data_IF_125126630862
#
_entry.id   IF_125126630862
#
_cell.length_a   1.000
_cell.length_b   1.000
_cell.length_c   1.000
_cell.angle_alpha   90.00
_cell.angle_beta   90.00
_cell.angle_gamma   90.00
#
_symmetry.space_group_name_H-M   'P 1'
#
loop_
_entity.id
_entity.type
_entity.pdbx_description
1 polymer ?
#
# COMPACT_ATOMS: atom_id res chain seq x y z
N UNK A 1 6.71 -15.87 16.02
CA UNK A 1 5.92 -15.47 15.25
C UNK A 1 5.63 -16.66 14.39
N UNK A 2 4.63 -16.42 13.59
CA UNK A 2 3.99 -17.57 13.28
C UNK A 2 4.57 -18.29 11.62
N UNK A 3 4.87 -19.38 11.58
CA UNK A 3 5.37 -20.11 10.71
C UNK A 3 5.59 -19.49 9.57
N UNK A 4 3.76 -20.03 8.98
CA UNK A 4 3.04 -20.09 8.09
C UNK A 4 3.36 -17.74 7.31
N UNK A 5 2.81 -17.18 8.21
CA UNK A 5 3.52 -15.77 7.75
C UNK A 5 4.58 -15.58 6.89
N UNK A 6 5.67 -15.88 8.03
CA UNK A 6 7.30 -15.48 7.82
C UNK A 6 7.44 -16.14 6.03
N UNK A 7 7.15 -17.90 6.24
CA UNK A 7 7.16 -18.54 4.77
C UNK A 7 6.77 -18.17 3.95
N UNK A 8 5.33 -17.68 3.99
CA UNK A 8 4.52 -16.93 2.68
C UNK A 8 5.12 -15.60 2.25
N UNK A 9 5.36 -14.53 3.30
CA UNK A 9 6.38 -13.53 3.12
C UNK A 9 7.39 -13.69 2.54
N UNK A 10 8.36 -14.32 2.92
CA UNK A 10 9.41 -14.66 1.97
C UNK A 10 9.34 -15.18 0.86
N UNK A 11 8.38 -15.88 0.59
CA UNK A 11 7.99 -16.38 -0.66
C UNK A 11 7.31 -15.81 -1.52
N UNK A 12 6.68 -14.86 -1.35
CA UNK A 12 6.03 -13.97 -1.76
C UNK A 12 7.07 -12.77 -2.74
N UNK A 13 8.52 -12.36 -1.68
CA UNK A 13 9.14 -11.21 -1.54
C UNK A 13 10.34 -12.34 -2.15
N UNK A 14 10.31 -13.08 -2.69
CA UNK A 14 11.51 -13.88 -3.79
C UNK A 14 10.77 -13.81 -5.09
N UNK A 15 9.78 -13.75 -4.85
CA UNK A 15 9.22 -13.61 -6.33
C UNK A 15 8.70 -12.57 -6.30
N UNK A 16 8.20 -11.78 -5.84
CA UNK A 16 8.17 -10.21 -6.53
C UNK A 16 9.61 -9.48 -7.28
N UNK A 17 10.72 -9.44 -6.21
CA UNK A 17 11.78 -9.49 -6.82
C UNK A 17 12.76 -9.82 -7.83
N UNK A 18 12.37 -11.24 -7.69
CA UNK A 18 12.48 -11.68 -9.15
C UNK A 18 11.82 -11.27 -10.68
N UNK A 19 10.38 -11.54 -10.40
CA UNK A 19 9.80 -10.74 -11.42
C UNK A 19 10.33 -9.18 -11.31
N UNK A 20 10.12 -7.88 -10.57
CA UNK A 20 11.02 -7.06 -10.89
C UNK A 20 12.47 -7.04 -11.83
N UNK A 21 12.97 -7.33 -11.28
CA UNK A 21 14.40 -7.82 -12.32
C UNK A 21 14.30 -8.51 -13.67
N UNK A 22 13.10 -9.75 -13.62
CA UNK A 22 13.45 -9.71 -14.95
C UNK A 22 11.90 -8.60 -16.15
N UNK A 23 11.63 -7.58 -15.28
CA UNK A 23 10.48 -7.16 -15.69
C UNK A 23 11.89 -5.70 -15.98
N UNK A 24 12.32 -5.37 -15.05
CA UNK A 24 13.39 -4.46 -15.64
C UNK A 24 14.08 -4.51 -16.91
N UNK A 25 15.01 -5.89 -17.11
CA UNK A 25 15.51 -6.18 -17.98
C UNK A 25 15.14 -6.27 -19.55
N UNK A 26 13.60 -6.76 -19.26
CA UNK A 26 13.16 -6.45 -20.44
C UNK A 26 12.62 -5.05 -20.99
N UNK A 27 12.20 -3.98 -20.10
CA UNK A 27 12.46 -2.95 -19.92
C UNK A 27 13.43 -1.98 -20.56
N UNK A 28 14.68 -2.14 -20.20
CA UNK A 28 15.98 -1.74 -20.53
C UNK A 28 16.30 -2.33 -21.83
N UNK A 29 16.12 -3.22 -22.32
CA UNK A 29 15.71 -3.60 -23.71
C UNK A 29 15.23 -3.07 -24.51
N UNK A 30 13.79 -2.80 -24.12
CA UNK A 30 13.13 -2.36 -25.12
C UNK A 30 13.01 -0.42 -25.48
N UNK A 31 12.94 0.17 -24.34
CA UNK A 31 12.93 1.30 -23.79
C UNK A 31 14.35 1.66 -24.35
N UNK A 32 15.31 1.09 -23.71
CA UNK A 32 16.74 1.78 -22.98
C UNK A 32 16.99 2.08 -21.74
N UNK A 33 18.55 1.63 -21.32
CA UNK A 33 18.47 2.13 -20.16
C UNK A 33 18.41 3.66 -19.64
N UNK A 34 18.56 4.66 -20.31
CA UNK A 34 18.11 6.20 -20.33
C UNK A 34 16.75 6.49 -20.27
N UNK A 35 16.09 5.44 -20.67
CA UNK A 35 14.55 5.83 -20.39
C UNK A 35 13.77 6.03 -19.32
N UNK A 36 13.17 7.72 -19.27
CA UNK A 36 13.05 8.18 -17.73
C UNK A 36 11.99 7.42 -17.05
N UNK A 37 12.14 7.46 -15.91
CA UNK A 37 11.41 7.21 -14.75
C UNK A 37 10.85 8.35 -13.57
N UNK A 38 9.68 8.37 -13.66
CA UNK A 38 8.93 9.49 -12.66
C UNK A 38 7.21 9.24 -12.23
N UNK A 39 7.08 9.33 -11.64
CA UNK A 39 5.75 9.61 -10.46
C UNK A 39 5.70 11.25 -11.01
N UNK A 40 4.04 11.49 -11.30
CA UNK A 40 3.94 12.41 -11.53
C UNK A 40 3.91 13.49 -10.23
N UNK A 41 4.15 15.01 -10.70
CA UNK A 41 4.49 15.94 -9.99
C UNK A 41 4.69 15.77 -8.34
N UNK A 42 5.92 14.97 -8.36
CA UNK A 42 6.46 14.77 -7.19
C UNK A 42 7.93 15.17 -6.83
N UNK A 43 8.71 15.80 -6.33
CA UNK A 43 10.35 16.38 -5.80
C UNK A 43 10.80 15.21 -5.19
N UNK A 44 10.25 13.50 -5.10
CA UNK A 44 10.68 12.61 -3.96
C UNK A 44 11.49 11.78 -5.13
N UNK A 45 11.39 11.63 -5.95
CA UNK A 45 11.40 10.27 -7.10
C UNK A 45 10.67 9.26 -7.16
N UNK A 46 11.27 8.02 -6.59
CA UNK A 46 10.46 7.01 -6.43
C UNK A 46 10.69 7.37 -4.66
N UNK A 47 9.38 7.42 -3.63
CA UNK A 47 9.58 8.01 -2.83
C UNK A 47 10.18 6.48 -1.89
N UNK A 48 9.31 5.39 -1.66
CA UNK A 48 9.57 4.83 -1.29
C UNK A 48 11.23 4.25 -1.19
N UNK A 49 11.89 3.89 -2.27
CA UNK A 49 12.90 3.67 -2.76
C UNK A 49 14.05 4.54 -2.13
N UNK A 50 13.66 6.03 -2.77
CA UNK A 50 14.19 7.52 -2.37
C UNK A 50 14.54 7.25 -0.71
N UNK A 51 13.38 7.17 -0.02
CA UNK A 51 12.98 7.03 1.71
C UNK A 51 13.90 6.17 2.51
N UNK A 52 14.35 4.97 1.87
CA UNK A 52 15.26 3.77 2.26
C UNK A 52 16.66 3.81 2.35
N UNK A 53 17.08 4.22 0.56
CA UNK A 53 17.84 4.00 0.06
C UNK A 53 18.92 5.35 -0.34
N UNK A 54 18.10 6.80 -0.02
CA UNK A 54 18.65 8.00 -1.06
C UNK A 54 18.75 7.90 -2.65
N UNK A 55 18.70 6.53 -3.13
CA UNK A 55 19.02 6.48 -4.32
C UNK A 55 17.49 7.69 -5.22
N UNK A 56 18.33 8.16 -5.88
CA UNK A 56 17.65 8.69 -6.68
C UNK A 56 16.61 8.65 -7.90
N UNK A 57 16.11 7.95 -8.11
CA UNK A 57 15.70 7.26 -9.44
C UNK A 57 15.09 8.06 -10.43
N UNK A 58 15.81 8.34 -11.71
CA UNK A 58 15.07 9.26 -12.39
C UNK A 58 15.30 8.98 -14.02
N UNK A 59 16.02 7.01 -14.22
CA UNK A 59 15.88 6.54 -14.90
C UNK A 59 15.78 4.91 -15.04
N UNK A 60 15.49 4.23 -16.08
CA UNK A 60 15.67 2.36 -15.81
C UNK A 60 16.86 1.83 -14.94
N UNK A 61 18.24 2.60 -15.91
CA UNK A 61 18.95 1.90 -15.38
C UNK A 61 19.19 2.35 -13.83
N UNK A 62 18.75 3.22 -12.87
CA UNK A 62 18.84 3.87 -11.37
C UNK A 62 18.27 2.19 -10.76
N UNK A 63 17.64 2.36 -11.79
CA UNK A 63 16.73 0.84 -10.52
C UNK A 63 18.00 -0.71 -10.38
N UNK A 64 18.75 -0.92 -11.44
CA UNK A 64 19.12 -2.12 -11.40
C UNK A 64 20.10 -1.89 -9.62
N UNK A 65 21.11 -0.75 -9.07
CA UNK A 65 21.25 -0.95 -7.80
C UNK A 65 20.40 -0.95 -6.28
N UNK A 66 19.15 -0.48 -6.61
CA UNK A 66 17.89 -0.86 -5.67
C UNK A 66 17.55 -2.22 -5.85
N UNK A 67 17.21 -2.56 -6.95
CA UNK A 67 16.93 -4.32 -7.12
C UNK A 67 18.33 -5.22 -7.00
N UNK A 68 19.11 -5.22 -7.28
CA UNK A 68 20.58 -5.36 -6.26
C UNK A 68 20.38 -5.37 -4.22
N UNK A 69 19.64 -4.16 -3.87
CA UNK A 69 19.68 -4.33 -2.77
C UNK A 69 19.01 -4.74 -1.96
N UNK A 70 17.65 -5.00 -3.04
CA UNK A 70 16.48 -5.45 -2.18
C UNK A 70 16.85 -7.01 -2.55
N UNK A 71 17.74 -7.52 -3.12
CA UNK A 71 17.90 -9.16 -3.16
C UNK A 71 18.94 -9.01 -1.96
N UNK A 72 19.64 -8.03 -1.68
CA UNK A 72 20.78 -8.18 -0.26
C UNK A 72 19.88 -8.38 0.84
N UNK A 73 18.49 -8.58 1.24
CA UNK A 73 17.46 -8.43 2.37
C UNK A 73 16.79 -9.52 2.01
N UNK A 74 16.82 -10.17 0.53
CA UNK A 74 16.07 -11.70 1.19
C UNK A 74 16.64 -12.49 1.54
N UNK A 75 15.49 -13.32 2.30
CA UNK A 75 16.37 -14.70 3.51
C UNK A 75 16.25 -15.48 2.51
N UNK A 76 16.18 -17.20 2.36
CA UNK A 76 15.61 -18.41 2.08
C UNK A 76 14.33 -18.68 2.82
N UNK A 77 13.60 -19.29 1.97
CA UNK A 77 12.45 -19.71 2.39
C UNK A 77 12.77 -20.84 3.58
N UNK A 78 12.21 -20.81 4.88
CA UNK A 78 12.83 -21.72 5.79
C UNK A 78 12.57 -23.09 5.45
N UNK A 79 13.37 -24.32 6.05
CA UNK A 79 13.18 -25.57 5.90
C UNK A 79 12.48 -26.04 6.84
N UNK A 80 11.34 -27.63 6.81
CA UNK A 80 10.86 -27.79 7.65
C UNK A 80 11.36 -28.24 8.63
N UNK A 81 12.87 -28.56 8.80
CA UNK A 81 13.59 -29.34 10.11
C UNK A 81 14.54 -28.29 10.64
N UNK A 82 14.22 -27.13 10.52
CA UNK A 82 15.32 -25.94 11.25
C UNK A 82 14.50 -25.04 11.39
N UNK A 83 13.91 -24.55 12.54
CA UNK A 83 12.98 -23.13 12.81
C UNK A 83 13.86 -22.06 12.76
N UNK A 84 14.22 -20.90 12.01
CA UNK A 84 14.83 -19.80 11.97
C UNK A 84 13.92 -19.45 10.64
N UNK A 85 12.87 -18.52 11.01
CA UNK A 85 12.60 -17.32 10.95
C UNK A 85 12.86 -16.28 12.13
N UNK A 86 13.27 -15.24 12.01
CA UNK A 86 13.13 -14.21 13.10
C UNK A 86 11.73 -13.17 12.59
N UNK A 87 11.15 -12.37 13.25
CA UNK A 87 10.75 -11.09 13.07
C UNK A 87 11.61 -10.18 12.08
N UNK A 88 12.82 -10.17 12.03
CA UNK A 88 13.91 -9.47 11.27
C UNK A 88 13.92 -9.48 10.05
N UNK A 89 14.01 -11.19 9.85
CA UNK A 89 14.44 -11.54 8.53
C UNK A 89 12.80 -11.41 7.54
N UNK A 90 11.96 -11.69 8.19
CA UNK A 90 10.65 -11.27 7.75
C UNK A 90 10.17 -10.01 6.77
N UNK A 91 10.61 -8.63 7.82
CA UNK A 91 10.49 -7.52 7.79
C UNK A 91 11.47 -7.10 6.79
N UNK A 92 12.88 -7.52 6.54
CA UNK A 92 14.08 -7.54 5.49
C UNK A 92 13.46 -7.62 4.26
N UNK A 93 12.67 -8.91 4.14
CA UNK A 93 11.87 -9.36 2.75
C UNK A 93 10.66 -8.28 2.60
N UNK A 94 10.32 -7.96 3.65
CA UNK A 94 9.07 -7.40 3.35
C UNK A 94 9.52 -5.81 3.10
N UNK A 95 10.60 -5.26 3.49
CA UNK A 95 11.10 -4.31 2.83
C UNK A 95 11.77 -4.52 1.62
N UNK A 96 12.34 -5.74 0.67
CA UNK A 96 12.66 -5.88 0.02
C UNK A 96 11.63 -6.01 -1.22
N UNK A 97 10.44 -6.07 -1.12
CA UNK A 97 8.90 -6.45 -1.44
C UNK A 97 8.97 -5.02 -1.80
N UNK A 98 8.73 -3.91 -1.07
CA UNK A 98 8.30 -2.79 -1.41
C UNK A 98 9.19 -2.02 -2.38
N UNK A 99 10.79 -2.33 -2.16
CA UNK A 99 11.48 -1.81 -3.48
C UNK A 99 11.12 -1.97 -4.21
N UNK A 100 11.50 -3.58 -4.72
CA UNK A 100 10.78 -4.45 -5.93
C UNK A 100 8.98 -3.64 -6.26
N UNK A 101 8.11 -3.38 -5.56
CA UNK A 101 7.11 -2.81 -6.01
C UNK A 101 7.10 -1.41 -6.35
N UNK A 102 7.91 -1.10 -5.56
CA UNK A 102 7.54 0.70 -6.32
C UNK A 102 8.91 0.65 -7.76
N UNK A 103 9.58 -0.08 -7.71
CA UNK A 103 10.60 -0.24 -8.82
C UNK A 103 9.68 -0.75 -10.22
N UNK A 104 8.39 -1.66 -9.80
CA UNK A 104 7.71 -2.62 -11.31
C UNK A 104 6.64 -0.81 -11.57
N UNK A 105 6.19 -0.65 -10.25
CA UNK A 105 5.57 0.73 -10.51
C UNK A 105 6.03 2.18 -11.69
N UNK A 106 7.42 2.24 -11.08
CA UNK A 106 8.37 2.89 -11.84
C UNK A 106 8.55 2.58 -13.39
N UNK A 107 9.12 1.49 -13.42
CA UNK A 107 8.74 0.28 -14.50
C UNK A 107 7.27 0.99 -15.33
N UNK A 108 6.33 0.45 -15.07
CA UNK A 108 4.88 0.14 -15.32
C UNK A 108 4.73 1.80 -15.88
N UNK A 109 5.02 3.26 -15.52
CA UNK A 109 5.15 4.72 -15.79
C UNK A 109 5.81 4.52 -16.59
N UNK A 110 7.07 4.43 -16.73
CA UNK A 110 8.23 4.76 -18.48
C UNK A 110 7.41 3.66 -19.34
N UNK A 111 6.55 2.50 -19.29
CA UNK A 111 5.79 2.32 -20.34
C UNK A 111 4.58 2.81 -20.81
N UNK A 112 4.17 3.79 -19.86
CA UNK A 112 2.81 4.07 -19.83
C UNK A 112 1.60 3.09 -19.31
N UNK A 113 1.81 2.53 -19.05
CA UNK A 113 0.84 1.87 -18.00
C UNK A 113 0.12 1.84 -16.98
N UNK A 114 1.00 3.01 -16.16
CA UNK A 114 0.19 3.76 -14.78
C UNK A 114 -0.18 5.13 -15.15
N UNK A 115 -1.14 5.62 -14.66
CA UNK A 115 -1.92 5.12 -14.06
C UNK A 115 -3.31 4.23 -14.62
N UNK A 116 -3.54 3.03 -14.09
CA UNK A 116 -4.13 1.54 -14.53
C UNK A 116 -5.61 2.56 -14.77
N UNK A 117 -5.60 2.05 -16.27
CA UNK A 117 -6.82 1.91 -16.66
C UNK A 117 -8.08 1.30 -16.01
N UNK A 118 -9.28 1.72 -15.48
CA UNK A 118 -10.14 1.23 -15.08
C UNK A 118 -11.56 2.21 -15.45
N UNK A 119 -12.08 0.94 -16.46
CA UNK A 119 -13.49 1.70 -17.12
C UNK A 119 -14.39 1.48 -16.47
N UNK A 120 -15.12 3.25 -16.88
CA UNK A 120 -15.99 3.55 -15.69
C UNK A 120 -15.84 4.50 -14.69
N UNK A 121 -14.72 4.47 -13.62
CA UNK A 121 -14.29 4.73 -12.89
C UNK A 121 -13.89 6.61 -13.03
N UNK A 122 -15.33 7.33 -12.72
CA UNK A 122 -14.90 8.28 -12.48
C UNK A 122 -14.41 9.31 -11.17
N UNK A 123 -13.34 10.07 -11.01
CA UNK A 123 -13.09 10.49 -9.40
C UNK A 123 -13.13 11.85 -9.47
N UNK A 124 -13.54 12.51 -8.31
CA UNK A 124 -13.81 13.83 -7.80
C UNK A 124 -11.96 14.27 -7.00
N UNK A 125 -11.91 14.83 -7.55
CA UNK A 125 -10.42 15.10 -7.67
C UNK A 125 -9.46 14.41 -7.69
N UNK A 126 -8.07 14.42 -8.33
CA UNK A 126 -7.26 13.65 -8.84
C UNK A 126 -6.02 14.52 -9.07
N UNK A 127 -4.72 13.41 -8.86
CA UNK A 127 -3.15 14.10 -8.83
C UNK A 127 -3.12 13.53 -10.46
N UNK A 128 -3.66 12.76 -11.41
CA UNK A 128 -3.95 12.79 -13.02
C UNK A 128 -4.99 14.04 -13.68
N UNK A 129 -4.62 14.72 -14.10
CA UNK A 129 -5.54 15.93 -14.79
C UNK A 129 -5.02 15.75 -15.99
N UNK A 130 -4.39 15.00 -16.72
CA UNK A 130 -3.66 14.87 -18.17
C UNK A 130 -4.73 15.54 -18.96
N UNK A 131 -4.58 16.84 -20.02
CA UNK A 131 -5.33 17.24 -20.68
C UNK A 131 -5.52 16.28 -21.58
N UNK A 132 -4.53 15.77 -22.12
CA UNK A 132 -4.09 14.51 -23.24
C UNK A 132 -5.37 13.50 -23.35
N UNK A 133 -5.69 13.56 -22.19
CA UNK A 133 -6.55 11.91 -22.28
C UNK A 133 -7.89 12.31 -21.86
N UNK A 134 -8.16 13.97 -21.80
CA UNK A 134 -9.68 14.01 -21.86
C UNK A 134 -10.32 14.62 -23.47
N UNK A 135 -9.13 14.58 -24.39
CA UNK A 135 -9.13 14.82 -26.38
C UNK A 135 -9.65 14.06 -26.68
N UNK A 136 -9.83 12.28 -25.67
CA UNK A 136 -10.70 10.76 -26.41
C UNK A 136 -12.04 11.13 -26.38
N UNK A 137 -12.55 11.85 -25.46
CA UNK A 137 -14.38 11.84 -25.14
C UNK A 137 -14.12 11.20 -24.01
N UNK A 138 -13.56 10.26 -23.52
CA UNK A 138 -13.63 9.72 -21.83
C UNK A 138 -13.37 10.61 -20.71
N UNK A 139 -14.63 11.35 -20.29
CA UNK A 139 -14.21 11.73 -18.69
C UNK A 139 -14.10 11.00 -17.60
N UNK A 140 -12.63 10.32 -17.39
CA UNK A 140 -12.75 9.76 -16.53
C UNK A 140 -12.16 7.96 -17.26
N UNK A 141 -12.07 7.05 -16.41
CA UNK A 141 -11.29 5.67 -16.55
C UNK A 141 -10.23 5.31 -16.12
N UNK A 142 -9.75 6.12 -15.06
CA UNK A 142 -8.25 5.59 -14.28
C UNK A 142 -8.22 5.70 -13.16
N UNK A 143 -7.15 4.71 -12.42
CA UNK A 143 -6.83 4.67 -11.05
C UNK A 143 -6.21 6.13 -10.67
N UNK A 144 -6.11 6.63 -9.54
CA UNK A 144 -5.40 7.88 -9.32
C UNK A 144 -3.37 7.88 -9.37
N UNK A 145 -2.92 6.43 -9.26
CA UNK A 145 -1.94 6.09 -8.81
C UNK A 145 -0.93 7.13 -8.05
N UNK A 146 0.28 7.34 -7.85
CA UNK A 146 0.40 7.92 -7.16
C UNK A 146 0.15 9.90 -6.41
N UNK A 147 -0.02 9.71 -4.98
CA UNK A 147 -0.63 10.70 -4.85
C UNK A 147 0.29 12.06 -5.19
N UNK A 148 0.01 13.50 -5.67
CA UNK A 148 0.90 14.30 -5.73
C UNK A 148 1.46 15.09 -4.62
N UNK A 149 2.66 16.08 -4.61
CA UNK A 149 2.91 16.64 -3.13
C UNK A 149 2.21 17.91 -3.20
N UNK A 150 1.76 18.10 -3.90
CA UNK A 150 0.44 19.41 -3.63
C UNK A 150 -0.70 19.00 -2.52
N UNK A 151 -1.25 17.75 -2.78
CA UNK A 151 -1.87 17.56 -2.52
C UNK A 151 -1.69 16.65 -0.91
N UNK A 152 -0.49 16.02 -0.63
CA UNK A 152 0.37 15.61 0.26
C UNK A 152 0.24 16.51 1.26
N UNK A 153 0.93 18.04 0.87
CA UNK A 153 1.21 19.03 1.77
C UNK A 153 -0.13 19.50 2.15
N UNK A 154 -1.40 19.52 1.66
CA UNK A 154 -3.22 19.86 1.80
C UNK A 154 -3.29 19.11 2.87
N UNK A 155 -3.54 17.67 2.36
CA UNK A 155 -3.32 16.57 3.90
C UNK A 155 -2.99 16.49 4.95
N UNK A 156 -1.04 16.96 4.97
CA UNK A 156 -0.37 16.81 6.19
C UNK A 156 -0.46 17.67 6.54
N UNK A 157 -1.77 18.79 6.80
CA UNK A 157 -1.64 20.17 7.84
C UNK A 157 -2.66 19.16 8.58
N UNK A 158 -3.80 18.75 7.51
CA UNK A 158 -5.10 18.10 8.58
C UNK A 158 -4.65 16.93 9.16
N UNK A 159 -3.67 16.28 8.89
CA UNK A 159 -2.86 15.02 10.15
C UNK A 159 -2.07 15.71 10.91
N UNK A 160 -1.61 16.73 10.93
CA UNK A 160 -0.85 17.26 11.73
C UNK A 160 -1.75 18.22 12.85
N UNK A 161 -2.78 18.79 12.67
CA UNK A 161 -3.20 19.78 13.53
C UNK A 161 -5.18 18.73 13.90
N UNK A 162 -4.75 17.37 13.58
CA UNK A 162 -6.42 16.36 14.16
C UNK A 162 -7.20 15.91 13.58
N UNK A 163 -7.54 16.91 12.43
CA UNK A 163 -8.52 16.96 11.42
C UNK A 163 -8.94 16.11 10.64
N UNK A 164 -7.35 15.27 10.44
CA UNK A 164 -7.66 13.61 9.72
C UNK A 164 -6.77 12.65 10.37
N UNK A 165 -7.60 11.93 11.30
CA UNK A 165 -6.71 11.43 12.30
C UNK A 165 -5.93 10.47 11.64
N UNK A 166 -5.82 10.09 10.46
CA UNK A 166 -4.79 8.46 9.82
C UNK A 166 -4.85 8.47 8.55
N UNK A 167 -4.82 7.63 7.98
CA UNK A 167 -5.17 6.63 7.03
C UNK A 167 -5.32 5.35 7.03
N UNK A 168 -6.19 4.71 6.33
CA UNK A 168 -6.54 2.86 6.08
C UNK A 168 -5.78 2.63 4.74
N UNK A 169 -5.34 1.48 4.23
CA UNK A 169 -5.22 1.04 3.46
C UNK A 169 -5.70 -0.08 3.02
N UNK A 170 -6.69 -0.12 2.87
CA UNK A 170 -7.63 -1.38 2.04
C UNK A 170 -7.31 -1.88 1.24
N UNK A 171 -6.69 -3.28 1.11
CA UNK A 171 -6.12 -4.56 0.19
C UNK A 171 -7.53 -5.56 -0.35
N UNK A 172 -7.76 -5.82 -1.94
CA UNK A 172 -8.48 -6.89 -1.98
C UNK A 172 -9.92 -6.56 -2.16
N UNK A 173 -11.12 -7.12 -1.56
CA UNK A 173 -12.00 -7.32 -2.17
C UNK A 173 -12.97 -7.79 -0.65
N UNK A 174 -14.03 -7.03 -0.48
CA UNK A 174 -14.89 -7.14 0.88
C UNK A 174 -15.98 -8.60 0.13
N UNK A 175 -16.48 -9.09 1.40
CA UNK A 175 -17.15 -10.48 1.15
C UNK A 175 -18.55 -9.66 0.28
N UNK A 176 -19.23 -8.53 0.24
CA UNK A 176 -20.18 -7.97 -0.67
C UNK A 176 -19.91 -7.01 -1.12
N UNK A 177 -20.78 -5.89 -2.11
CA UNK A 177 -20.70 -4.87 -1.97
C UNK A 177 -21.13 -4.22 -1.18
N UNK A 178 -22.16 -4.16 -0.32
CA UNK A 178 -23.18 -3.61 0.76
C UNK A 178 -21.85 -3.23 1.75
N UNK A 179 -21.22 -4.18 2.10
CA UNK A 179 -20.37 -4.52 3.12
C UNK A 179 -18.78 -3.53 2.98
N UNK A 180 -18.68 -3.42 1.43
CA UNK A 180 -17.43 -2.48 0.70
C UNK A 180 -18.01 -1.26 1.26
N UNK A 181 -19.26 -1.10 1.04
CA UNK A 181 -19.83 0.69 1.24
C UNK A 181 -19.76 0.69 2.62
N UNK A 182 -20.39 -0.04 3.51
CA UNK A 182 -20.48 0.09 4.84
C UNK A 182 -18.80 0.32 5.33
N UNK A 183 -17.72 -0.56 5.57
CA UNK A 183 -16.41 -0.18 5.51
C UNK A 183 -15.72 1.49 5.09
N UNK A 184 -16.09 1.71 3.84
CA UNK A 184 -16.09 2.68 3.51
C UNK A 184 -16.53 3.92 3.94
N UNK A 185 -18.00 3.89 4.25
CA UNK A 185 -18.63 5.04 5.02
C UNK A 185 -18.49 5.06 6.28
N UNK A 186 -18.21 4.10 6.84
CA UNK A 186 -17.74 4.45 8.67
C UNK A 186 -16.42 4.98 8.85
N UNK A 187 -15.11 4.76 8.06
CA UNK A 187 -13.84 5.44 7.85
C UNK A 187 -14.04 6.91 7.38
N UNK A 188 -14.89 7.19 6.32
CA UNK A 188 -15.17 8.46 5.81
C UNK A 188 -15.82 8.92 6.89
N UNK A 189 -17.23 8.96 7.72
CA UNK A 189 -17.52 9.56 8.95
C UNK A 189 -16.70 10.04 9.67
N UNK A 190 -15.26 9.38 10.06
CA UNK A 190 -14.49 9.77 11.11
C UNK A 190 -13.02 10.06 10.31
N UNK A 191 -13.57 11.13 9.14
CA UNK A 191 -12.43 11.42 8.27
C UNK A 191 -11.06 10.96 8.24
N UNK A 192 -10.86 9.67 8.46
CA UNK A 192 -10.02 8.69 7.89
C UNK A 192 -9.74 8.59 6.69
N UNK A 193 -8.61 9.08 6.06
CA UNK A 193 -8.29 9.34 4.85
C UNK A 193 -8.42 7.50 4.20
N UNK A 194 -8.82 7.25 2.53
CA UNK A 194 -8.91 5.79 2.80
C UNK A 194 -8.12 5.58 1.27
N UNK A 195 -7.47 4.24 1.25
CA UNK A 195 -6.81 4.27 0.07
C UNK A 195 -7.20 2.59 -0.56
N UNK A 196 -7.90 2.63 -1.49
CA UNK A 196 -7.92 1.07 -2.06
C UNK A 196 -7.23 0.52 -3.36
N UNK A 197 -6.74 -0.82 -2.79
CA UNK A 197 -5.86 -1.25 -3.61
C UNK A 197 -5.94 -2.85 -3.59
N UNK A 198 -5.35 -3.89 -5.15
CA UNK A 198 -5.89 -4.98 -4.42
C UNK A 198 -7.14 -5.72 -4.99
N UNK A 199 -7.14 -6.56 -5.48
CA UNK A 199 -8.21 -7.65 -6.03
C UNK A 199 -8.30 -8.95 -4.81
N UNK A 200 -9.45 -9.62 -5.34
CA UNK A 200 -9.52 -11.47 -5.16
C UNK A 200 -9.88 -12.04 -6.07
N UNK A 201 -9.27 -13.05 -6.81
CA UNK A 201 -9.68 -13.45 -8.09
C UNK A 201 -10.38 -12.43 -8.78
N UNK A 202 -9.51 -11.58 -9.29
CA UNK A 202 -10.08 -10.51 -10.49
C UNK A 202 -10.82 -9.35 -9.81
N UNK A 203 -11.65 -9.52 -8.90
CA UNK A 203 -12.68 -8.84 -8.16
C UNK A 203 -11.74 -7.55 -6.50
N UNK A 204 -11.50 -6.56 -6.93
CA UNK A 204 -11.46 -5.42 -6.27
C UNK A 204 -12.64 -4.21 -5.70
N UNK A 205 -11.94 -4.32 -4.28
CA UNK A 205 -12.98 -3.10 -3.78
C UNK A 205 -13.24 -1.92 -4.35
N UNK A 206 -12.36 -1.28 -5.31
CA UNK A 206 -12.70 -0.27 -6.26
C UNK A 206 -14.16 -0.72 -7.02
N UNK A 207 -14.33 -1.83 -7.85
CA UNK A 207 -15.24 -2.63 -8.13
C UNK A 207 -16.02 -2.46 -7.84
N UNK A 208 -16.72 -2.47 -6.67
CA UNK A 208 -17.71 -2.85 -5.59
C UNK A 208 -18.18 -1.59 -5.61
N UNK A 209 -16.88 -0.64 -5.07
CA UNK A 209 -17.35 0.72 -4.72
C UNK A 209 -18.33 1.28 -5.56
N UNK A 210 -17.90 1.21 -7.08
CA UNK A 210 -17.84 1.84 -8.17
C UNK A 210 -19.50 1.22 -8.39
N UNK A 211 -20.18 -0.24 -8.17
CA UNK A 211 -21.20 -0.81 -8.51
C UNK A 211 -22.45 -0.35 -7.83
N UNK A 212 -21.82 0.50 -7.08
CA UNK A 212 -22.81 1.12 -5.63
C UNK A 212 -23.51 2.60 -5.84
N UNK A 213 -22.39 3.09 -6.62
CA UNK A 213 -22.01 4.52 -7.43
C UNK A 213 -21.41 4.91 -5.97
N UNK A 214 -20.19 4.61 -5.19
CA UNK A 214 -20.21 5.05 -4.14
C UNK A 214 -18.94 6.42 -5.32
N UNK A 215 -19.02 7.83 -4.68
CA UNK A 215 -18.47 8.77 -5.22
C UNK A 215 -16.40 8.91 -4.69
N UNK A 216 -15.42 8.54 -5.58
CA UNK A 216 -14.24 8.10 -4.78
C UNK A 216 -13.58 9.47 -5.45
N UNK A 217 -12.56 9.42 -4.82
CA UNK A 217 -11.47 10.76 -4.98
C UNK A 217 -10.85 11.63 -3.83
N UNK A 218 -10.84 13.03 -4.17
CA UNK A 218 -9.76 13.78 -2.90
C UNK A 218 -10.82 14.35 -2.19
N UNK A 219 -12.10 14.99 -2.69
CA UNK A 219 -12.83 15.47 -1.89
C UNK A 219 -14.14 14.71 -0.97
N UNK A 220 -13.61 13.06 -0.78
CA UNK A 220 -14.20 12.17 -0.40
C UNK A 220 -13.42 11.18 0.87
N UNK A 221 -11.79 11.42 0.38
CA UNK A 221 -11.14 10.76 1.37
C UNK A 221 -10.77 9.62 0.87
N UNK A 222 -11.16 9.44 -0.34
CA UNK A 222 -11.05 7.99 -0.43
C UNK A 222 -10.47 7.81 -2.21
N UNK A 223 -9.26 7.33 -2.14
CA UNK A 223 -8.44 7.43 -3.38
C UNK A 223 -8.30 5.90 -3.57
N UNK A 224 -8.75 5.87 -4.63
CA UNK A 224 -8.09 4.34 -5.59
C UNK A 224 -6.97 4.09 -6.26
N UNK A 225 -6.46 3.36 -5.94
CA UNK A 225 -4.81 3.43 -6.37
C UNK A 225 -4.39 2.36 -7.63
N UNK A 226 -5.41 1.85 -7.39
CA UNK A 226 -5.20 0.43 -8.55
C UNK A 226 -5.63 -0.90 -8.03
N UNK A 227 -5.89 -1.67 -8.84
CA UNK A 227 -6.78 -3.07 -8.87
C UNK A 227 -5.42 -3.92 -8.45
N UNK A 228 -4.20 -4.09 -8.42
CA UNK A 228 -3.30 -4.74 -7.77
C UNK A 228 -2.96 -5.01 -6.67
N UNK A 229 -2.25 -5.74 -5.90
CA UNK A 229 -1.76 -5.52 -4.29
C UNK A 229 -0.30 -4.39 -4.71
N UNK A 230 0.59 -4.65 -5.99
CA UNK A 230 1.84 -3.60 -6.20
C UNK A 230 1.40 -2.26 -5.94
N UNK A 231 -0.13 -2.23 -6.36
CA UNK A 231 -0.61 -0.70 -6.33
C UNK A 231 -0.42 0.30 -4.74
N UNK A 232 -0.72 -0.76 -3.82
CA UNK A 232 -0.63 -0.42 -2.31
C UNK A 232 0.91 0.10 -1.89
N UNK A 233 2.10 0.01 -2.88
CA UNK A 233 2.93 0.81 -2.31
C UNK A 233 2.95 2.49 -2.61
N UNK A 234 2.03 2.54 -3.40
CA UNK A 234 1.83 4.26 -3.61
C UNK A 234 1.39 4.89 -2.09
N UNK A 235 0.51 3.97 -1.11
CA UNK A 235 0.33 3.96 -0.01
C UNK A 235 1.28 4.46 1.20
N UNK A 236 2.16 3.61 1.08
CA UNK A 236 3.48 3.30 1.62
C UNK A 236 4.44 4.74 1.05
N UNK A 237 4.09 4.96 0.00
CA UNK A 237 4.87 6.10 -0.60
C UNK A 237 4.05 7.34 -0.18
N UNK A 238 3.30 8.00 0.02
CA UNK A 238 2.66 8.87 0.54
C UNK A 238 3.15 8.86 2.10
N UNK A 239 3.12 7.14 3.00
CA UNK A 239 3.92 8.02 4.06
C UNK A 239 5.04 8.24 4.44
N UNK A 240 5.85 7.77 3.44
CA UNK A 240 7.35 7.80 3.19
C UNK A 240 7.47 9.36 3.49
N UNK A 241 6.72 9.94 2.20
CA UNK A 241 7.16 11.81 1.81
C UNK A 241 5.96 12.74 2.96
N UNK A 242 5.53 11.88 4.08
CA UNK A 242 5.09 12.66 5.00
C UNK A 242 6.65 12.63 5.92
N UNK A 243 6.85 11.67 6.22
CA UNK A 243 8.52 11.80 7.33
C UNK A 243 9.10 13.26 6.20
N UNK A 244 9.61 12.81 5.26
CA UNK A 244 10.33 13.01 4.23
C UNK A 244 10.27 15.19 4.33
N UNK A 245 8.42 15.69 3.99
CA UNK A 245 8.18 16.77 3.78
C UNK A 245 7.73 17.22 5.79
N UNK A 246 7.24 16.64 6.64
CA UNK A 246 6.54 17.13 7.27
C UNK A 246 7.69 17.28 9.11
N UNK A 247 8.39 15.72 8.83
CA UNK A 247 9.33 15.05 9.49
C UNK A 247 10.64 15.67 9.47
N UNK A 248 11.18 16.44 8.47
CA UNK A 248 12.56 16.92 7.65
C UNK A 248 13.62 15.98 7.44
N UNK A 249 12.97 14.91 7.39
CA UNK A 249 14.01 13.66 6.73
C UNK A 249 14.89 13.47 5.91
N UNK A 250 15.68 12.88 5.83
CA UNK A 250 16.25 13.20 4.03
C UNK A 250 16.65 11.58 3.49
N UNK A 251 16.59 11.33 2.29
CA UNK A 251 16.40 10.34 1.39
C UNK A 251 17.71 8.97 2.34
N UNK A 252 17.44 8.11 2.52
CA UNK A 252 18.40 7.01 3.43
C UNK A 252 18.05 7.10 4.72
N UNK A 253 17.50 7.56 5.31
CA UNK A 253 17.72 8.10 6.85
C UNK A 253 16.97 7.37 6.77
N UNK A 254 16.33 6.03 6.57
CA UNK A 254 15.55 5.21 6.49
C UNK A 254 14.85 4.23 7.82
N UNK A 255 15.75 4.67 9.09
CA UNK A 255 15.52 4.28 10.61
C UNK A 255 14.60 5.27 10.71
N UNK A 256 14.96 6.72 10.63
CA UNK A 256 14.47 8.09 11.36
C UNK A 256 12.98 7.88 10.62
N UNK A 257 13.02 7.60 8.96
CA UNK A 257 11.70 7.64 8.47
C UNK A 257 10.55 6.46 9.18
N UNK A 258 10.79 5.36 9.10
CA UNK A 258 10.40 4.02 10.45
C UNK A 258 9.60 4.71 11.32
N UNK A 259 10.66 5.27 12.18
CA UNK A 259 10.23 6.13 13.49
C UNK A 259 9.38 6.86 13.38
N UNK A 260 9.60 8.33 12.24
CA UNK A 260 8.28 8.93 12.27
C UNK A 260 7.27 8.49 12.00
N UNK A 261 6.87 7.48 10.70
CA UNK A 261 5.56 6.79 10.42
C UNK A 261 5.18 5.96 12.10
N UNK A 262 5.66 5.30 12.26
CA UNK A 262 5.35 4.61 13.79
C UNK A 262 4.76 5.38 14.62
N UNK A 263 5.63 6.92 15.14
CA UNK A 263 4.89 7.61 15.93
C UNK A 263 3.88 8.60 15.54
N UNK A 264 4.26 9.09 14.36
CA UNK A 264 3.14 10.09 13.47
C UNK A 264 2.00 9.79 13.00
N UNK A 265 2.21 9.10 11.85
CA UNK A 265 1.41 8.40 10.98
C UNK A 265 0.49 7.35 11.10
N UNK A 266 -0.92 7.81 12.36
CA UNK A 266 -1.68 6.29 12.60
C UNK A 266 -2.64 5.49 11.01
N UNK A 267 -1.33 5.09 10.64
CA UNK A 267 -2.02 4.21 9.48
C UNK A 267 -2.19 3.02 9.79
N UNK A 268 -3.15 1.97 9.27
CA UNK A 268 -3.10 0.59 9.25
C UNK A 268 -3.97 -0.11 7.88
N UNK A 269 -3.49 -1.47 8.15
CA UNK A 269 -3.96 -2.09 6.60
C UNK A 269 -5.47 -2.86 7.01
N UNK A 270 -5.99 -3.12 6.29
CA UNK A 270 -7.58 -4.11 6.41
C UNK A 270 -7.27 -4.43 4.88
N UNK A 271 -6.75 -5.74 4.86
CA UNK A 271 -6.69 -7.28 4.00
C UNK A 271 -8.45 -7.85 3.90
N UNK A 272 -9.21 -7.42 2.57
CA UNK A 272 -10.21 -8.28 2.44
C UNK A 272 -10.08 -9.55 1.74
N UNK A 273 -10.57 -10.35 1.68
CA UNK A 273 -10.74 -11.47 1.15
C UNK A 273 -9.18 -12.40 0.95
N UNK A 274 -8.84 -13.33 0.06
CA UNK A 274 -7.88 -13.87 0.52
C UNK A 274 -6.39 -13.50 0.39
N UNK A 275 -6.01 -13.96 1.02
CA UNK A 275 -4.54 -13.07 1.06
C UNK A 275 -3.50 -14.20 0.60
N UNK A 276 -3.16 -14.07 0.02
CA UNK A 276 -1.64 -14.82 -1.09
C UNK A 276 -0.71 -14.19 -0.45
N UNK A 277 0.25 -15.36 -1.49
CA UNK A 277 1.99 -14.69 -0.81
C UNK A 277 2.07 -13.11 -0.98
N UNK A 278 2.02 -12.84 -2.35
CA UNK A 278 2.33 -11.22 -2.18
C UNK A 278 1.80 -10.32 -0.99
N UNK A 279 0.30 -10.61 -0.99
CA UNK A 279 -0.05 -9.59 0.20
C UNK A 279 0.38 -9.67 1.45
N UNK A 280 1.40 -11.37 1.88
CA UNK A 280 1.52 -11.25 3.17
C UNK A 280 3.06 -10.66 3.08
N UNK A 281 3.54 -10.65 1.80
CA UNK A 281 4.84 -9.99 1.56
C UNK A 281 5.15 -8.45 1.56
N UNK A 282 3.68 -7.76 1.36
CA UNK A 282 3.73 -6.52 1.52
C UNK A 282 2.99 -5.96 2.27
N UNK A 283 2.16 -6.75 3.30
CA UNK A 283 1.73 -6.36 4.50
C UNK A 283 2.77 -6.29 5.96
N UNK A 284 4.36 -7.43 5.62
CA UNK A 284 5.36 -7.42 6.26
C UNK A 284 6.01 -6.11 6.06
N UNK A 285 6.20 -5.70 4.67
CA UNK A 285 6.63 -4.23 5.05
C UNK A 285 5.62 -3.31 5.58
N UNK A 286 4.66 -3.05 5.45
CA UNK A 286 3.98 -2.06 6.05
C UNK A 286 3.92 -2.38 7.39
N UNK A 287 4.31 -3.57 8.18
CA UNK A 287 4.89 -3.92 9.39
C UNK A 287 5.91 -2.79 10.11
N UNK A 288 6.81 -2.81 8.69
CA UNK A 288 8.38 -1.89 9.43
C UNK A 288 7.77 -0.56 9.47
N UNK A 289 7.11 -0.14 9.07
CA UNK A 289 6.36 1.33 9.34
C UNK A 289 5.69 1.37 10.33
N UNK A 290 5.63 0.60 11.09
CA UNK A 290 4.48 0.23 12.69
C UNK A 290 3.26 -0.06 11.97
N UNK A 291 3.05 0.12 10.97
CA UNK A 291 1.45 -0.46 10.96
C UNK A 291 0.66 -1.48 10.63
N UNK A 292 -0.20 -1.54 11.62
CA UNK A 292 -1.06 -3.30 11.85
C UNK A 292 -1.88 -3.86 10.58
N UNK A 293 -1.68 -4.94 10.47
CA UNK A 293 -2.50 -5.26 9.12
C UNK A 293 -3.53 -6.00 10.09
N UNK A 294 -5.07 -5.75 9.51
CA UNK A 294 -6.16 -6.45 10.26
C UNK A 294 -6.14 -7.58 9.02
N UNK A 295 -7.13 -8.64 9.16
CA UNK A 295 -7.60 -9.63 7.71
C UNK A 295 -8.66 -9.74 8.10
N UNK A 296 -10.11 -10.00 7.21
CA UNK A 296 -11.44 -10.49 7.50
C UNK A 296 -11.19 -11.90 7.41
N UNK A 297 -10.26 -12.92 6.96
CA UNK A 297 -10.40 -14.42 6.70
C UNK A 297 -9.64 -15.00 8.00
N UNK A 298 -9.47 -16.21 7.90
CA UNK A 298 -8.82 -17.00 8.51
C UNK A 298 -7.46 -16.86 8.21
N UNK A 299 -6.12 -16.20 9.03
CA UNK A 299 -4.64 -16.35 8.67
C UNK A 299 -4.15 -16.73 10.37
N UNK A 300 -2.63 -16.90 10.38
CA UNK A 300 -2.59 -16.66 11.43
C UNK A 300 -1.85 -15.12 11.87
N UNK A 301 -1.64 -15.44 13.12
CA UNK A 301 -1.61 -14.31 13.90
C UNK A 301 -0.54 -13.57 14.35
N UNK A 302 0.06 -12.08 14.04
CA UNK A 302 1.21 -11.54 15.01
C UNK A 302 0.75 -10.83 16.23
N UNK A 303 0.73 -11.62 17.85
CA UNK A 303 0.19 -10.89 18.43
C UNK A 303 1.36 -10.07 19.30
N UNK A 304 2.48 -10.43 18.74
CA UNK A 304 3.50 -9.51 20.05
C UNK A 304 3.55 -7.83 19.33
N UNK A 305 3.82 -7.09 20.43
CA UNK A 305 4.05 -6.13 20.26
C UNK A 305 5.60 -5.59 20.38
N UNK A 306 5.54 -3.93 19.76
CA UNK A 306 6.74 -3.44 19.76
C UNK A 306 7.14 -2.87 18.92
N UNK A 307 6.96 -3.23 17.28
CA UNK A 307 6.95 -2.47 15.77
C UNK A 307 5.52 -1.81 15.98
N UNK A 308 4.55 -2.21 16.17
CA UNK A 308 3.51 -1.42 16.09
C UNK A 308 2.95 -1.40 17.51
N UNK A 309 2.01 -0.28 17.43
CA UNK A 309 1.43 -0.08 19.09
C UNK A 309 1.00 -1.81 19.65
N UNK A 310 0.25 -1.73 19.07
CA UNK A 310 -0.05 -3.24 19.77
C UNK A 310 -0.15 -4.39 18.99
N UNK A 311 -0.69 -5.16 18.43
CA UNK A 311 -0.19 -6.36 17.75
C UNK A 311 -0.20 -5.86 15.99
N UNK A 312 0.68 -6.65 15.69
CA UNK A 312 1.18 -6.22 14.22
C UNK A 312 0.39 -7.28 13.04
N UNK A 313 -0.25 -8.25 13.34
CA UNK A 313 -1.27 -9.32 12.35
C UNK A 313 -2.40 -9.79 13.18
N UNK A 314 -3.29 -9.39 13.14
CA UNK A 314 -4.88 -9.76 13.34
C UNK A 314 -5.87 -10.56 12.45
N UNK A 315 -6.40 -11.48 12.67
CA UNK A 315 -6.95 -12.15 11.78
C UNK A 315 -8.60 -11.90 12.67
N UNK A 316 -9.49 -11.36 11.81
CA UNK A 316 -10.89 -11.45 12.13
C UNK A 316 -11.82 -11.84 11.27
N UNK A 317 -11.95 -13.15 11.27
CA UNK A 317 -12.75 -13.65 10.37
C UNK A 317 -14.13 -13.09 10.17
N UNK A 318 -14.77 -12.34 8.93
CA UNK A 318 -15.71 -11.83 8.48
C UNK A 318 -17.12 -12.42 9.34
N UNK A 319 -17.31 -13.38 9.20
CA UNK A 319 -18.76 -14.21 9.66
C UNK A 319 -18.22 -14.64 11.27
N UNK A 320 -17.30 -14.47 11.63
CA UNK A 320 -16.66 -14.99 12.98
C UNK A 320 -17.36 -13.62 14.12
N UNK A 321 -17.25 -12.27 13.34
CA UNK A 321 -17.32 -11.07 13.84
C UNK A 321 -18.96 -11.15 14.47
N UNK A 322 -19.01 -10.78 16.13
CA UNK A 322 -20.71 -10.91 16.57
C UNK A 322 -21.06 -9.34 16.08
N UNK A 323 -22.53 -9.83 15.42
CA UNK A 323 -23.11 -8.92 14.96
C UNK A 323 -24.79 -9.64 14.32
N UNK A 324 -26.30 -9.01 14.42
CA UNK A 324 -26.89 -9.03 13.79
C UNK A 324 -27.12 -9.35 12.19
N UNK A 325 -25.82 -8.72 11.81
CA UNK A 325 -26.35 -8.59 9.74
C UNK A 325 -24.94 -7.84 9.67
N UNK A 326 -24.34 -8.35 8.85
CA UNK A 326 -23.23 -8.12 8.14
C UNK A 326 -22.59 -6.49 7.83
N UNK A 327 -23.81 -5.54 7.95
CA UNK A 327 -23.26 -4.02 8.17
C UNK A 327 -22.80 -3.89 9.77
N UNK A 328 -23.17 -4.37 10.48
CA UNK A 328 -22.57 -4.15 12.34
C UNK A 328 -21.51 -5.50 12.19
N UNK A 329 -21.47 -6.37 11.43
CA UNK A 329 -20.09 -7.21 11.51
C UNK A 329 -19.11 -5.83 11.00
N UNK A 330 -19.42 -5.32 9.24
CA UNK A 330 -18.47 -4.24 8.79
C UNK A 330 -17.95 -3.15 9.83
N UNK A 331 -18.95 -2.64 10.41
CA UNK A 331 -18.69 -1.49 11.29
C UNK A 331 -17.48 -2.10 13.01
N UNK A 332 -17.98 -2.63 13.55
CA UNK A 332 -17.20 -3.87 14.30
C UNK A 332 -15.47 -4.02 14.06
N UNK A 333 -15.44 -4.28 12.71
CA UNK A 333 -14.21 -5.02 12.19
C UNK A 333 -13.37 -3.09 12.00
N UNK A 334 -13.86 -2.48 10.93
CA UNK A 334 -13.69 -0.84 11.35
C UNK A 334 -13.25 -0.64 12.70
N UNK A 335 -13.93 -0.53 13.80
CA UNK A 335 -13.60 -0.20 15.06
C UNK A 335 -12.57 -1.40 15.32
N UNK A 336 -12.69 -2.10 15.62
CA UNK A 336 -11.38 -3.23 15.70
C UNK A 336 -9.87 -2.52 15.09
N UNK A 337 -10.04 -2.02 13.97
CA UNK A 337 -9.19 -1.68 13.03
C UNK A 337 -8.21 -0.19 13.90
N UNK A 338 -9.27 0.94 14.05
CA UNK A 338 -9.01 1.91 15.03
C UNK A 338 -8.17 1.71 16.12
N UNK A 339 -8.82 0.45 16.58
CA UNK A 339 -8.31 0.27 17.84
C UNK A 339 -7.55 -0.67 18.11
N UNK A 340 -6.78 -0.83 17.61
CA UNK A 340 -5.06 -1.76 17.23
C UNK A 340 -4.35 -0.77 16.23
N UNK A 341 -4.72 0.51 16.26
CA UNK A 341 -3.76 1.34 15.67
C UNK A 341 -3.55 2.19 16.54
N UNK A 342 -4.47 2.11 17.52
CA UNK A 342 -4.52 3.94 18.33
C UNK A 342 -5.12 4.74 17.91
N UNK A 343 -5.79 4.81 17.44
CA UNK A 343 -6.49 6.35 16.07
C UNK A 343 -7.28 6.69 16.98
N UNK A 344 -6.98 7.87 17.77
CA UNK A 344 -7.84 9.07 18.23
C UNK A 344 -8.54 9.94 17.47
N UNK A 345 -9.99 9.29 17.39
CA UNK A 345 -11.34 9.62 16.53
C UNK A 345 -12.02 10.37 17.59
#
# INVERSE_FOLDING_TARGET
>A
MSRYIATAAIRGANAIVKEAEEMLARAIAELGPDAPVAFPNTAYYLPVIYGFTGIQVTKLADLVPVLQHARSLLHPVPTDRTWLPYLGETLDCGVATLLAEEAIEGIRFARKEQPERIPGLVLTGTSFTSPDMAAGGEVGGYANGPIDDVQLRAWGIQLVDGRMPGFAAIVGAAKSNEVAVEIVRQLQQRNILVFLSGNVNGRSIIHQLMEEGVELGYDTYTVPFGTDTISAIYALGFATRSALTFGGMKGGQAREILLYNKYRVFAFVLALGEVDDLKYATAAGAISYGFPTIADTIIPQILPTGITQYEHVISMPFDDIPGENDLERARKLVQKCIEVRGVKV
#
